data_IF_605764739232
#
_entry.id   IF_605764739232
#
_cell.length_a   1.000
_cell.length_b   1.000
_cell.length_c   1.000
_cell.angle_alpha   90.00
_cell.angle_beta   90.00
_cell.angle_gamma   90.00
#
_symmetry.space_group_name_H-M   'P 1'
#
loop_
_entity.id
_entity.type
_entity.pdbx_description
1 polymer ?
#
# COMPACT_ATOMS: atom_id res chain seq x y z
N UNK A 1 14.76 3.34 5.35
CA UNK A 1 14.34 4.79 5.67
C UNK A 1 13.45 5.35 5.72
N UNK A 2 13.22 5.86 7.04
CA UNK A 2 11.72 6.59 7.03
C UNK A 2 11.98 8.09 6.23
N UNK A 3 10.51 7.92 5.76
CA UNK A 3 10.67 9.67 4.87
C UNK A 3 10.49 10.57 5.79
N UNK A 4 10.09 10.49 7.46
CA UNK A 4 10.21 11.44 8.30
C UNK A 4 11.41 12.09 8.59
N UNK A 5 12.28 10.72 9.17
CA UNK A 5 13.77 10.40 9.17
C UNK A 5 15.03 11.76 8.18
N UNK A 6 14.06 11.25 6.86
CA UNK A 6 14.87 11.60 5.87
C UNK A 6 14.97 13.22 5.52
N UNK A 7 13.41 13.59 6.15
CA UNK A 7 13.50 15.53 6.20
C UNK A 7 13.91 15.66 7.00
N UNK A 8 14.34 15.35 7.88
CA UNK A 8 14.62 16.03 9.11
C UNK A 8 16.72 16.12 9.09
N UNK A 9 16.85 14.93 8.58
CA UNK A 9 18.18 14.85 7.78
C UNK A 9 18.23 15.78 6.76
N UNK A 10 17.66 16.09 5.86
CA UNK A 10 17.58 17.26 4.72
C UNK A 10 17.68 18.24 5.25
N UNK A 11 16.67 18.89 6.10
CA UNK A 11 16.46 20.30 7.01
C UNK A 11 18.15 20.34 7.47
N UNK A 12 19.09 19.47 7.87
CA UNK A 12 20.26 20.03 8.56
C UNK A 12 21.17 20.11 7.50
N UNK A 13 20.94 19.75 5.97
CA UNK A 13 21.88 19.93 4.90
C UNK A 13 21.75 21.41 4.64
N UNK A 14 20.73 22.22 4.87
CA UNK A 14 20.88 23.56 4.61
C UNK A 14 21.02 23.38 3.08
N UNK A 15 20.22 22.85 2.26
CA UNK A 15 19.97 23.37 0.69
C UNK A 15 18.66 24.35 0.40
N UNK A 16 19.77 25.13 -0.87
CA UNK A 16 18.93 26.53 -0.72
C UNK A 16 17.69 26.54 -1.09
N UNK A 17 17.18 25.30 -1.89
CA UNK A 17 15.53 25.32 -2.42
C UNK A 17 15.17 24.27 -1.63
N UNK A 18 15.12 23.71 -0.73
CA UNK A 18 14.54 22.75 0.37
C UNK A 18 14.04 23.38 1.70
N UNK A 19 12.80 24.12 1.56
CA UNK A 19 11.50 24.48 2.69
C UNK A 19 11.23 23.61 3.29
N UNK A 20 11.96 22.38 3.88
CA UNK A 20 11.47 21.81 4.96
C UNK A 20 9.95 20.73 4.80
N UNK A 21 8.66 21.21 5.22
CA UNK A 21 8.05 20.33 5.41
C UNK A 21 7.04 20.47 4.52
N UNK A 22 7.03 21.68 3.67
CA UNK A 22 6.16 21.73 2.49
C UNK A 22 6.55 21.18 1.27
N UNK A 23 7.92 20.91 1.50
CA UNK A 23 7.92 19.67 0.26
C UNK A 23 8.78 18.19 0.44
N UNK A 24 7.59 18.06 1.59
CA UNK A 24 7.76 16.55 2.02
C UNK A 24 6.17 16.06 1.17
N UNK A 25 7.27 14.99 0.23
CA UNK A 25 6.65 13.76 -0.54
C UNK A 25 6.24 13.18 0.36
N UNK A 26 5.05 12.25 0.63
CA UNK A 26 5.14 11.03 1.59
C UNK A 26 5.49 9.54 0.07
N UNK A 27 5.87 8.25 0.34
CA UNK A 27 5.99 7.44 -0.51
C UNK A 27 4.30 7.23 -0.93
N UNK A 28 4.18 7.25 -1.93
CA UNK A 28 2.66 6.58 -1.98
C UNK A 28 2.47 5.18 -1.86
N UNK A 29 3.59 4.64 -2.72
CA UNK A 29 3.55 2.66 -2.17
C UNK A 29 3.12 1.96 -0.90
N UNK A 30 4.25 3.02 0.59
CA UNK A 30 3.58 3.00 1.64
C UNK A 30 2.51 3.57 2.23
N UNK A 31 1.59 4.67 1.78
CA UNK A 31 0.02 4.75 1.70
C UNK A 31 -0.40 3.70 0.88
N UNK A 32 -0.28 3.30 -0.11
CA UNK A 32 -0.92 1.78 -0.09
C UNK A 32 -0.89 0.66 0.82
N UNK A 33 0.37 0.29 1.19
CA UNK A 33 0.09 -0.78 1.55
C UNK A 33 -0.44 -0.13 3.44
N UNK A 34 -0.40 1.11 3.45
CA UNK A 34 -1.57 1.43 4.74
C UNK A 34 -2.86 0.92 4.87
N UNK A 35 -3.67 1.11 3.79
CA UNK A 35 -4.56 1.61 3.03
C UNK A 35 -5.25 0.30 3.35
N UNK A 36 -4.62 -0.55 2.58
CA UNK A 36 -4.57 -2.46 2.11
C UNK A 36 -4.27 -3.12 3.85
N UNK A 37 -3.63 -3.01 4.69
CA UNK A 37 -3.61 -3.33 5.92
C UNK A 37 -4.51 -2.82 6.63
N UNK A 38 -5.39 -1.62 6.66
CA UNK A 38 -6.65 -1.55 6.78
C UNK A 38 -7.76 -2.28 6.53
N UNK A 39 -7.80 -2.36 5.32
CA UNK A 39 -9.11 -3.45 4.74
C UNK A 39 -8.62 -4.61 5.35
N UNK A 40 -7.49 -5.13 5.40
CA UNK A 40 -7.29 -6.43 5.64
C UNK A 40 -7.60 -6.76 7.41
N UNK A 41 -7.32 -5.54 8.04
CA UNK A 41 -6.75 -5.87 9.87
C UNK A 41 -8.44 -6.55 10.21
N UNK A 42 -9.51 -6.33 9.78
CA UNK A 42 -10.46 -6.91 10.56
C UNK A 42 -10.66 -8.31 10.80
N UNK A 43 -9.95 -9.01 9.59
CA UNK A 43 -9.58 -10.50 8.88
C UNK A 43 -7.94 -10.90 9.75
N UNK A 44 -7.13 -9.96 10.28
CA UNK A 44 -6.26 -10.84 10.43
C UNK A 44 -6.04 -11.26 12.16
N UNK A 45 -4.99 -11.86 12.91
CA UNK A 45 -4.80 -11.80 13.96
C UNK A 45 -4.28 -10.67 14.65
N UNK A 46 -4.83 -9.78 15.46
CA UNK A 46 -4.07 -8.74 16.53
C UNK A 46 -3.05 -9.44 17.06
N UNK A 47 -1.84 -8.42 17.21
CA UNK A 47 -0.55 -8.68 18.37
C UNK A 47 -1.48 -8.65 19.14
N UNK A 48 -1.56 -9.46 20.82
CA UNK A 48 -1.83 -8.65 21.36
C UNK A 48 -0.52 -7.76 21.75
N UNK A 49 -0.64 -6.19 22.08
CA UNK A 49 -0.11 -5.41 22.94
C UNK A 49 0.55 -6.11 24.03
N UNK A 50 2.12 -6.70 24.71
CA UNK A 50 2.25 -6.81 25.97
C UNK A 50 1.43 -6.12 26.94
N UNK A 51 0.52 -6.62 27.94
CA UNK A 51 0.10 -5.54 28.95
C UNK A 51 1.31 -5.42 29.87
N UNK A 52 1.79 -4.07 30.35
CA UNK A 52 2.78 -3.63 31.02
C UNK A 52 2.41 -4.88 32.68
N UNK A 53 3.54 -5.53 32.52
CA UNK A 53 3.35 -6.58 34.37
C UNK A 53 3.14 -5.08 35.41
N UNK A 54 2.06 -4.85 35.79
CA UNK A 54 2.14 -4.45 37.16
C UNK A 54 1.58 -5.51 38.56
N UNK A 55 1.97 -5.77 39.35
CA UNK A 55 2.07 -6.63 40.60
C UNK A 55 1.08 -7.59 40.61
N UNK A 56 0.68 -9.16 40.69
CA UNK A 56 -0.39 -9.95 40.99
C UNK A 56 -1.52 -9.90 42.13
N UNK A 57 -1.99 -10.83 42.16
CA UNK A 57 -2.27 -11.67 43.04
C UNK A 57 -3.02 -12.51 42.51
N UNK A 58 -2.71 -14.37 43.04
CA UNK A 58 -3.21 -15.51 42.56
C UNK A 58 -4.60 -15.78 42.69
N UNK A 59 -5.15 -16.44 41.31
CA UNK A 59 -5.77 -17.59 41.44
C UNK A 59 -6.33 -18.35 40.23
N UNK A 60 -6.77 -19.57 40.41
CA UNK A 60 -6.27 -20.53 39.75
C UNK A 60 -7.47 -20.25 38.52
N UNK A 61 -6.87 -21.12 37.65
CA UNK A 61 -8.08 -20.77 36.80
C UNK A 61 -7.44 -21.76 35.10
N UNK A 62 -7.28 -22.71 34.37
CA UNK A 62 -7.51 -23.75 33.85
C UNK A 62 -6.71 -23.72 31.94
N UNK A 63 -5.48 -24.31 32.14
CA UNK A 63 -4.95 -24.64 30.95
C UNK A 63 -6.07 -24.82 29.52
N UNK A 64 -5.68 -24.37 28.87
CA UNK A 64 -6.17 -24.58 27.18
C UNK A 64 -5.49 -23.61 26.34
N UNK A 65 -3.93 -24.09 25.52
CA UNK A 65 -4.10 -23.56 23.95
C UNK A 65 -2.50 -23.36 24.34
N UNK A 66 -1.78 -24.09 24.14
CA UNK A 66 -0.24 -23.21 23.20
C UNK A 66 -0.28 -23.13 22.15
N UNK A 67 -1.01 -22.38 21.71
CA UNK A 67 -0.52 -21.68 19.98
C UNK A 67 0.78 -21.82 19.82
N UNK A 68 1.63 -22.41 19.45
CA UNK A 68 2.86 -21.85 18.74
C UNK A 68 3.02 -21.11 17.66
N UNK A 69 3.12 -19.61 17.96
CA UNK A 69 4.04 -18.33 17.53
C UNK A 69 5.30 -18.63 17.51
N UNK A 70 6.23 -19.56 16.29
CA UNK A 70 7.21 -18.97 16.13
C UNK A 70 7.25 -18.28 14.91
N UNK A 71 7.66 -16.77 15.37
CA UNK A 71 8.30 -15.92 14.76
C UNK A 71 9.04 -15.99 13.60
N UNK A 72 8.89 -15.69 12.65
CA UNK A 72 9.67 -15.60 11.08
C UNK A 72 9.42 -14.47 10.47
N UNK A 73 10.98 -13.09 11.14
CA UNK A 73 11.28 -12.19 10.86
C UNK A 73 12.09 -12.06 9.41
N UNK A 74 11.44 -12.24 7.97
CA UNK A 74 12.04 -11.69 6.69
C UNK A 74 11.78 -10.50 6.36
N UNK A 75 12.65 -9.41 6.82
CA UNK A 75 11.81 -7.89 6.02
C UNK A 75 12.54 -8.21 5.26
N UNK A 76 12.05 -7.37 4.03
CA UNK A 76 12.65 -7.40 2.52
C UNK A 76 11.52 -7.01 1.45
N UNK A 77 12.05 -6.19 0.26
CA UNK A 77 11.12 -5.37 0.15
C UNK A 77 10.02 -6.06 -0.84
N UNK A 78 9.07 -4.94 -1.39
CA UNK A 78 7.84 -5.55 -2.32
C UNK A 78 8.40 -6.61 -3.63
N UNK A 79 8.58 -7.69 -3.82
CA UNK A 79 8.42 -8.51 -5.12
C UNK A 79 7.65 -8.43 -5.82
N UNK A 80 7.76 -7.80 -7.25
CA UNK A 80 6.84 -7.86 -8.07
C UNK A 80 6.42 -8.84 -8.40
N UNK A 81 5.16 -9.62 -8.63
CA UNK A 81 4.61 -10.64 -9.09
C UNK A 81 4.53 -10.54 -10.48
N UNK A 82 5.49 -10.78 -11.73
CA UNK A 82 4.87 -10.63 -12.55
C UNK A 82 3.85 -11.48 -13.56
N UNK A 83 3.50 -10.46 -14.63
CA UNK A 83 2.31 -10.71 -15.16
C UNK A 83 2.38 -12.88 -15.74
N UNK A 84 1.81 -13.17 -14.91
CA UNK A 84 1.34 -14.63 -15.81
C UNK A 84 0.92 -14.72 -17.34
N UNK A 85 1.75 -14.56 -17.87
CA UNK A 85 1.45 -15.12 -18.97
C UNK A 85 2.87 -15.73 -20.04
N UNK A 86 2.62 -17.11 -19.74
CA UNK A 86 3.39 -17.99 -20.69
C UNK A 86 4.62 -18.25 -20.58
N UNK A 87 5.03 -19.73 -20.45
CA UNK A 87 6.16 -20.70 -20.95
C UNK A 87 7.52 -20.79 -20.06
N UNK A 88 7.49 -22.24 -19.87
CA UNK A 88 8.77 -23.44 -19.57
C UNK A 88 9.20 -23.21 -17.80
N UNK A 89 9.45 -24.14 -17.08
CA UNK A 89 10.12 -23.96 -15.83
C UNK A 89 11.59 -23.96 -15.45
N UNK A 90 11.95 -23.14 -15.85
CA UNK A 90 13.59 -23.16 -15.60
C UNK A 90 13.72 -23.03 -13.65
N UNK A 91 14.14 -24.07 -13.17
CA UNK A 91 14.58 -24.30 -11.85
C UNK A 91 15.90 -22.81 -11.23
N UNK A 92 15.24 -22.14 -10.49
CA UNK A 92 16.54 -21.33 -10.12
C UNK A 92 16.55 -21.54 -8.39
N UNK A 93 17.49 -21.90 -8.11
CA UNK A 93 18.30 -21.77 -6.64
C UNK A 93 18.48 -20.42 -5.84
N UNK A 94 18.43 -20.13 -5.21
CA UNK A 94 18.32 -18.99 -4.36
C UNK A 94 19.56 -18.92 -3.65
N UNK A 95 20.69 -18.11 -3.81
CA UNK A 95 21.68 -17.88 -2.84
C UNK A 95 21.71 -17.07 -1.90
N UNK A 96 22.07 -17.19 -1.27
CA UNK A 96 21.79 -16.32 0.05
C UNK A 96 23.32 -15.60 0.47
N UNK A 97 22.70 -14.43 0.03
CA UNK A 97 23.77 -12.93 0.78
C UNK A 97 23.28 -11.94 1.29
N UNK A 98 24.13 -11.30 2.25
CA UNK A 98 23.45 -10.78 3.35
C UNK A 98 22.92 -9.37 3.00
N UNK A 99 23.13 -8.78 4.75
CA UNK A 99 22.68 -7.41 5.12
C UNK A 99 21.63 -6.30 4.77
N UNK A 100 21.22 -5.63 5.56
CA UNK A 100 21.73 -5.28 6.79
C UNK A 100 20.91 -4.54 8.02
N UNK A 101 21.12 -4.56 9.21
CA UNK A 101 19.08 -4.39 9.75
C UNK A 101 19.13 -3.01 9.83
N UNK A 102 18.19 -2.71 10.13
CA UNK A 102 17.77 -0.90 10.47
C UNK A 102 16.03 -1.31 10.98
N UNK A 103 15.43 -1.25 12.13
CA UNK A 103 14.48 -1.45 12.72
C UNK A 103 13.94 0.43 12.39
N UNK A 104 12.59 0.29 11.65
CA UNK A 104 11.77 1.30 11.77
C UNK A 104 11.27 1.59 12.98
N UNK A 105 11.69 3.25 13.34
CA UNK A 105 11.29 3.53 14.86
C UNK A 105 9.57 3.59 14.63
N UNK A 106 8.48 3.24 14.90
CA UNK A 106 7.01 3.54 15.16
C UNK A 106 7.08 4.86 15.59
N UNK A 107 6.36 4.80 13.72
CA UNK A 107 5.11 6.31 13.97
C UNK A 107 3.72 5.66 14.83
N UNK A 108 3.47 6.77 15.63
CA UNK A 108 2.38 6.51 16.73
C UNK A 108 1.12 6.11 15.34
N UNK A 109 1.04 4.96 15.19
CA UNK A 109 0.00 4.89 14.24
C UNK A 109 -1.71 4.59 14.88
N UNK A 110 -2.04 5.64 14.93
CA UNK A 110 -3.32 6.24 14.90
C UNK A 110 -4.33 4.44 14.78
N UNK A 111 -4.10 3.97 15.55
CA UNK A 111 -4.84 2.17 15.52
C UNK A 111 -6.20 2.35 15.88
N UNK A 112 -6.75 2.92 14.24
CA UNK A 112 -7.96 2.50 14.11
C UNK A 112 -8.50 1.53 14.79
N UNK A 113 -9.70 1.49 15.76
CA UNK A 113 -10.53 0.36 16.31
C UNK A 113 -12.00 0.23 15.33
N UNK A 114 -12.34 -0.97 15.36
CA UNK A 114 -13.52 -1.51 14.75
C UNK A 114 -14.73 -0.48 15.03
N UNK A 115 -14.12 0.10 16.35
CA UNK A 115 -15.42 1.51 16.23
C UNK A 115 -15.79 2.65 16.13
N UNK A 116 -14.24 2.82 15.23
CA UNK A 116 -14.12 3.99 14.49
C UNK A 116 -14.71 3.95 13.30
N UNK A 117 -15.42 3.04 12.94
CA UNK A 117 -16.24 3.18 11.02
C UNK A 117 -17.60 3.55 11.49
N UNK A 118 -17.52 5.15 10.70
CA UNK A 118 -18.72 6.09 10.78
C UNK A 118 -19.48 4.94 10.12
N UNK A 119 -21.16 4.97 10.47
CA UNK A 119 -21.74 4.20 10.04
C UNK A 119 -22.20 2.30 9.34
N UNK A 120 -21.06 1.71 10.17
CA UNK A 120 -20.94 0.52 9.75
C UNK A 120 -22.51 -0.19 9.73
N UNK A 121 -22.16 -1.28 8.98
CA UNK A 121 -23.51 -2.41 8.47
C UNK A 121 -23.26 -3.37 9.35
N UNK A 122 -24.30 -3.35 9.63
CA UNK A 122 -24.77 -4.58 10.73
C UNK A 122 -24.31 -6.13 10.17
N UNK A 123 -23.45 -6.88 10.54
CA UNK A 123 -23.25 -8.40 9.89
C UNK A 123 -24.46 -8.70 10.32
N UNK A 124 -24.91 -10.21 10.02
CA UNK A 124 -26.20 -10.86 10.33
C UNK A 124 -25.59 -12.39 10.02
N UNK A 125 -26.22 -13.46 10.71
CA UNK A 125 -26.22 -15.14 10.69
C UNK A 125 -26.43 -15.59 9.31
N UNK A 126 -26.87 -14.70 8.56
CA UNK A 126 -27.73 -15.03 7.15
C UNK A 126 -26.54 -14.57 6.16
N UNK A 127 -25.09 -13.60 6.22
CA UNK A 127 -24.68 -13.04 5.47
C UNK A 127 -23.71 -14.15 5.14
N UNK A 128 -22.91 -14.05 3.97
CA UNK A 128 -22.53 -15.28 2.98
C UNK A 128 -20.97 -15.44 3.86
N UNK A 129 -20.49 -14.21 4.37
CA UNK A 129 -19.21 -14.28 5.64
C UNK A 129 -19.63 -12.79 6.93
N UNK A 130 -19.23 -12.97 7.67
CA UNK A 130 -19.03 -12.47 8.69
C UNK A 130 -17.37 -11.47 9.16
N UNK A 131 -16.70 -10.91 9.59
CA UNK A 131 -15.60 -10.41 10.24
C UNK A 131 -15.11 -11.53 10.83
N UNK A 132 -15.90 -12.28 11.55
CA UNK A 132 -15.50 -13.47 12.43
C UNK A 132 -14.91 -14.57 11.43
N UNK A 133 -15.60 -15.58 10.59
CA UNK A 133 -15.32 -16.15 9.56
C UNK A 133 -14.65 -15.57 8.78
N UNK A 134 -14.26 -14.49 8.38
CA UNK A 134 -13.32 -13.97 7.49
C UNK A 134 -11.89 -13.81 8.13
N UNK A 135 -11.85 -14.18 9.45
CA UNK A 135 -10.64 -14.19 10.37
C UNK A 135 -9.96 -16.03 10.06
N UNK A 136 -11.53 -16.53 10.45
CA UNK A 136 -11.02 -18.31 9.97
C UNK A 136 -11.00 -18.65 8.26
N UNK A 137 -11.77 -18.19 7.97
CA UNK A 137 -10.74 -18.37 6.49
C UNK A 137 -9.88 -18.27 6.01
N UNK A 138 -8.83 -17.28 6.08
CA UNK A 138 -7.63 -16.40 6.23
C UNK A 138 -6.67 -17.46 7.12
N UNK A 139 -7.09 -17.88 8.01
CA UNK A 139 -6.14 -18.97 9.01
C UNK A 139 -6.51 -20.16 8.44
N UNK A 140 -7.66 -20.70 7.32
CA UNK A 140 -7.77 -21.97 7.02
C UNK A 140 -6.39 -22.01 5.65
N UNK A 141 -6.89 -20.91 4.90
CA UNK A 141 -6.18 -20.92 3.58
C UNK A 141 -4.56 -20.85 3.88
N UNK A 142 -3.87 -20.28 5.31
CA UNK A 142 -2.77 -20.45 5.62
C UNK A 142 -2.11 -21.42 6.00
N UNK A 143 -3.25 -22.20 6.98
CA UNK A 143 -3.43 -23.49 7.24
C UNK A 143 -2.50 -24.71 5.89
N UNK A 144 -3.57 -24.41 5.11
CA UNK A 144 -2.95 -25.10 3.80
C UNK A 144 -1.62 -25.14 2.61
N UNK A 145 -1.83 -23.65 2.76
CA UNK A 145 -0.11 -23.20 2.05
C UNK A 145 0.94 -24.03 2.35
N UNK A 146 0.59 -23.79 4.26
CA UNK A 146 2.01 -24.55 5.47
C UNK A 146 2.11 -26.01 4.85
N UNK A 147 0.79 -26.86 5.14
CA UNK A 147 0.30 -28.19 4.41
C UNK A 147 1.65 -28.40 3.57
N UNK A 148 0.97 -28.08 2.05
CA UNK A 148 1.81 -28.37 1.00
C UNK A 148 3.15 -27.74 0.58
N UNK A 149 3.31 -26.83 1.42
CA UNK A 149 4.83 -26.46 1.79
C UNK A 149 6.17 -27.81 2.78
N UNK A 150 5.84 -27.82 3.17
CA UNK A 150 5.92 -28.80 4.81
C UNK A 150 5.99 -30.34 4.06
N UNK A 151 5.05 -30.89 3.54
CA UNK A 151 4.88 -32.40 3.26
C UNK A 151 4.77 -32.44 2.00
N UNK A 152 6.34 -33.14 1.47
CA UNK A 152 6.03 -33.70 -0.17
C UNK A 152 5.30 -34.21 -0.40
N UNK A 153 4.47 -35.19 0.28
CA UNK A 153 3.94 -36.49 -0.11
C UNK A 153 2.36 -35.71 -0.32
N UNK A 154 1.84 -34.87 0.36
CA UNK A 154 0.71 -33.96 0.80
C UNK A 154 0.57 -32.82 -0.56
N UNK A 155 1.56 -32.77 -1.06
CA UNK A 155 2.10 -31.94 -2.41
C UNK A 155 1.64 -32.83 -3.67
N UNK A 156 2.47 -33.24 -3.67
CA UNK A 156 2.12 -34.69 -5.04
C UNK A 156 0.88 -35.22 -5.10
N UNK A 157 0.17 -35.16 -3.88
CA UNK A 157 -1.10 -36.34 -4.13
C UNK A 157 -2.38 -34.48 -4.81
N UNK A 158 -1.79 -33.14 -3.94
CA UNK A 158 -2.46 -32.21 -4.41
C UNK A 158 -2.36 -31.86 -6.12
N UNK A 159 -0.75 -32.12 -6.59
CA UNK A 159 -0.90 -31.58 -7.61
C UNK A 159 -1.13 -32.76 -8.36
N UNK A 160 -1.72 -34.10 -7.93
CA UNK A 160 -2.47 -34.95 -9.13
C UNK A 160 -3.71 -34.64 -9.05
N UNK A 161 -4.13 -34.18 -7.76
CA UNK A 161 -5.53 -33.34 -7.75
C UNK A 161 -5.87 -32.49 -8.77
N UNK A 162 -4.69 -31.47 -8.55
CA UNK A 162 -5.05 -30.16 -9.93
C UNK A 162 -4.97 -30.86 -11.21
N UNK A 163 -4.23 -31.86 -11.56
CA UNK A 163 -4.01 -32.09 -12.71
C UNK A 163 -5.41 -33.15 -13.61
N UNK A 164 -6.22 -34.04 -12.67
CA UNK A 164 -7.35 -34.47 -12.61
C UNK A 164 -8.64 -33.24 -12.69
N UNK A 165 -8.68 -32.17 -12.00
CA UNK A 165 -9.21 -31.32 -12.09
C UNK A 165 -9.28 -30.09 -13.08
N UNK A 166 -7.85 -30.07 -14.08
CA UNK A 166 -7.35 -29.18 -15.13
C UNK A 166 -7.50 -28.12 -14.31
N UNK A 167 -6.67 -27.63 -13.15
CA UNK A 167 -6.56 -26.67 -12.36
C UNK A 167 -5.49 -25.79 -13.36
N UNK A 168 -5.27 -24.70 -13.46
CA UNK A 168 -4.20 -24.20 -14.22
C UNK A 168 -3.10 -23.88 -13.27
N UNK A 169 -1.83 -23.72 -13.96
CA UNK A 169 -0.53 -23.69 -13.38
C UNK A 169 -0.82 -22.52 -12.58
N UNK A 170 0.13 -21.91 -11.81
CA UNK A 170 0.77 -23.11 -10.98
C UNK A 170 -0.05 -23.89 -9.66
N UNK A 171 0.46 -25.08 -9.94
CA UNK A 171 -0.18 -26.25 -8.94
C UNK A 171 -0.20 -26.02 -7.45
N UNK A 172 0.07 -24.89 -7.06
CA UNK A 172 0.68 -24.85 -5.66
C UNK A 172 -0.04 -23.48 -4.84
N UNK A 173 -0.42 -23.29 -3.69
CA UNK A 173 -0.63 -22.22 -2.98
C UNK A 173 0.26 -21.38 -2.12
N UNK A 174 0.34 -20.19 -2.83
CA UNK A 174 1.40 -19.22 -2.13
C UNK A 174 1.13 -18.75 -0.54
N UNK A 175 2.55 -18.39 -0.50
CA UNK A 175 2.13 -18.13 0.91
C UNK A 175 2.04 -16.81 1.75
N UNK A 176 1.09 -16.52 2.39
CA UNK A 176 0.85 -15.56 3.15
C UNK A 176 2.23 -15.16 4.39
N UNK A 177 2.41 -13.80 3.86
CA UNK A 177 3.38 -12.83 4.89
C UNK A 177 2.53 -11.75 5.24
N UNK A 178 2.34 -11.79 6.43
CA UNK A 178 1.51 -10.95 7.19
C UNK A 178 2.46 -9.30 7.38
N UNK A 179 3.49 -9.47 6.55
CA UNK A 179 3.99 -7.66 5.93
C UNK A 179 4.29 -7.04 5.05
N UNK A 180 3.53 -8.11 4.03
CA UNK A 180 3.25 -7.67 2.75
C UNK A 180 2.18 -8.38 2.00
N UNK A 181 1.45 -7.14 2.38
CA UNK A 181 -0.39 -7.61 1.58
C UNK A 181 -0.38 -8.10 0.33
N UNK A 182 0.53 -7.77 -0.73
CA UNK A 182 0.74 -8.29 -1.94
C UNK A 182 0.97 -10.39 -1.53
N UNK A 183 1.54 -10.27 -0.70
CA UNK A 183 1.62 -12.03 -0.45
C UNK A 183 -0.09 -12.55 -0.07
N UNK A 184 -0.74 -11.68 0.84
CA UNK A 184 -2.37 -12.19 0.86
C UNK A 184 -3.04 -12.36 -0.04
N UNK A 185 -2.49 -11.07 -1.26
CA UNK A 185 -3.76 -11.61 -2.76
C UNK A 185 -2.79 -12.30 -3.64
N UNK A 186 -1.56 -12.48 -3.16
CA UNK A 186 -0.94 -13.94 -4.17
C UNK A 186 -1.78 -15.41 -3.61
N UNK A 187 -1.99 -15.62 -2.39
CA UNK A 187 -2.53 -16.71 -1.58
C UNK A 187 -3.95 -16.74 -2.32
N UNK A 188 -4.52 -15.70 -1.93
CA UNK A 188 -5.72 -16.01 -2.35
C UNK A 188 -6.00 -16.38 -3.69
N UNK A 189 -5.56 -15.38 -4.79
CA UNK A 189 -5.58 -16.15 -6.37
C UNK A 189 -4.95 -17.16 -6.41
N UNK A 190 -4.10 -18.04 -5.77
CA UNK A 190 -3.74 -19.25 -5.92
C UNK A 190 -4.79 -20.05 -5.40
N UNK A 191 -5.40 -19.94 -3.96
CA UNK A 191 -6.74 -20.35 -3.49
C UNK A 191 -7.62 -20.88 -4.64
N UNK A 192 -8.04 -19.71 -5.09
CA UNK A 192 -8.84 -19.50 -6.24
C UNK A 192 -8.79 -20.84 -7.56
N UNK A 193 -7.46 -20.40 -7.85
CA UNK A 193 -7.19 -21.14 -9.01
C UNK A 193 -7.04 -22.63 -8.60
N UNK A 194 -6.64 -23.01 -7.53
CA UNK A 194 -6.91 -24.43 -7.10
C UNK A 194 -8.12 -25.10 -6.62
N UNK A 195 -9.34 -24.36 -6.35
CA UNK A 195 -10.65 -24.22 -5.55
C UNK A 195 -11.00 -25.76 -6.06
N UNK A 196 -11.18 -26.01 -7.11
CA UNK A 196 -11.91 -27.86 -7.18
C UNK A 196 -10.96 -28.90 -6.77
N UNK A 197 -9.60 -28.73 -6.74
CA UNK A 197 -8.83 -29.45 -6.41
C UNK A 197 -8.51 -28.80 -4.74
N UNK A 198 -8.62 -28.12 -4.15
CA UNK A 198 -8.50 -27.82 -2.91
C UNK A 198 -9.57 -28.57 -2.28
N UNK A 199 -10.92 -28.76 -2.93
CA UNK A 199 -12.44 -29.02 -2.49
C UNK A 199 -11.99 -30.55 -2.03
N UNK A 200 -11.59 -31.73 -3.09
CA UNK A 200 -11.32 -32.66 -3.58
C UNK A 200 -9.94 -33.42 -2.07
N UNK A 201 -9.10 -32.53 -2.68
CA UNK A 201 -7.75 -33.08 -1.30
C UNK A 201 -7.61 -33.15 -0.35
N UNK A 202 -8.47 -32.10 0.37
CA UNK A 202 -8.80 -31.55 1.76
C UNK A 202 -9.23 -33.09 2.47
N UNK A 203 -10.18 -33.70 1.83
CA UNK A 203 -11.02 -34.76 1.88
C UNK A 203 -9.93 -36.01 2.34
N UNK A 204 -8.66 -35.90 1.49
CA UNK A 204 -8.21 -37.02 1.32
C UNK A 204 -7.63 -37.82 2.97
N UNK A 205 -7.57 -39.29 3.43
CA UNK A 205 -7.60 -39.76 4.62
C UNK A 205 -6.24 -39.77 5.12
N UNK A 206 -4.77 -39.89 4.86
CA UNK A 206 -3.86 -39.62 4.66
C UNK A 206 -3.34 -38.30 4.67
N UNK A 207 -3.74 -37.82 3.48
CA UNK A 207 -2.71 -36.35 3.06
C UNK A 207 -3.46 -35.29 3.05
N UNK A 208 -4.78 -35.34 3.27
CA UNK A 208 -5.41 -34.11 2.94
C UNK A 208 -5.08 -33.64 4.68
N UNK A 209 -6.33 -32.02 5.00
CA UNK A 209 -6.20 -31.87 5.69
C UNK A 209 -7.06 -31.81 7.24
N UNK A 210 -6.86 -31.51 8.38
CA UNK A 210 -7.36 -31.81 9.25
C UNK A 210 -9.24 -31.34 9.59
N UNK A 211 -9.89 -31.37 9.67
CA UNK A 211 -11.05 -31.06 9.73
C UNK A 211 -11.64 -30.01 9.78
N UNK A 212 -10.98 -29.39 11.26
CA UNK A 212 -11.09 -28.09 11.64
C UNK A 212 -10.51 -26.77 10.95
N UNK A 213 -10.06 -27.44 9.59
CA UNK A 213 -9.09 -26.59 8.59
C UNK A 213 -9.78 -26.41 7.26
N UNK A 214 -11.08 -27.55 7.30
CA UNK A 214 -11.60 -27.70 6.09
C UNK A 214 -12.72 -26.05 5.31
N UNK A 215 -12.38 -26.31 4.01
CA UNK A 215 -12.65 -25.11 3.42
C UNK A 215 -14.24 -25.29 2.23
N UNK A 216 -15.31 -24.44 1.99
CA UNK A 216 -16.22 -24.59 1.58
C UNK A 216 -16.54 -23.35 0.92
N UNK A 217 -17.78 -23.27 0.20
CA UNK A 217 -17.89 -22.04 -1.07
C UNK A 217 -17.60 -20.99 -0.63
N UNK A 218 -18.12 -20.46 1.00
CA UNK A 218 -18.27 -19.02 1.14
C UNK A 218 -16.80 -18.58 1.75
N UNK A 219 -16.04 -20.03 2.01
CA UNK A 219 -14.66 -19.23 2.06
C UNK A 219 -14.55 -18.89 0.69
N UNK A 220 -14.36 -19.48 -0.05
CA UNK A 220 -13.60 -19.37 -1.92
C UNK A 220 -14.74 -18.05 -2.04
N UNK A 221 -15.73 -17.28 -1.71
CA UNK A 221 -16.39 -16.44 -2.02
C UNK A 221 -15.85 -15.33 -1.56
N UNK A 222 -15.37 -15.57 -0.06
CA UNK A 222 -14.88 -14.10 0.25
C UNK A 222 -13.56 -14.52 -0.51
N UNK A 223 -12.90 -15.28 -0.82
CA UNK A 223 -11.64 -15.05 -1.65
C UNK A 223 -11.56 -14.48 -3.01
N UNK A 224 -12.63 -14.68 -3.28
CA UNK A 224 -13.08 -13.62 -4.88
C UNK A 224 -13.03 -12.32 -4.56
N UNK A 225 -14.44 -12.08 -3.92
CA UNK A 225 -14.40 -10.79 -3.10
C UNK A 225 -13.30 -9.58 -2.66
N UNK A 226 -12.25 -10.26 -1.89
CA UNK A 226 -11.59 -9.67 -1.25
C UNK A 226 -10.41 -9.43 -2.76
N UNK A 227 -10.04 -10.18 -3.74
CA UNK A 227 -9.03 -10.27 -4.64
C UNK A 227 -9.89 -9.33 -5.86
N UNK A 228 -10.97 -9.31 -6.23
CA UNK A 228 -11.42 -7.96 -6.70
C UNK A 228 -11.28 -6.13 -6.01
N UNK A 229 -11.55 -6.59 -4.75
CA UNK A 229 -11.22 -5.22 -3.60
C UNK A 229 -9.47 -5.17 -4.12
N UNK A 230 -8.76 -6.01 -3.93
CA UNK A 230 -7.59 -5.69 -3.83
C UNK A 230 -6.70 -5.88 -5.40
N UNK A 231 -7.70 -6.23 -6.12
CA UNK A 231 -7.01 -5.94 -7.40
C UNK A 231 -6.19 -4.99 -8.26
N UNK A 232 -7.14 -4.09 -7.66
CA UNK A 232 -6.95 -2.13 -8.09
C UNK A 232 -5.54 -1.63 -7.57
N UNK A 233 -5.47 -1.69 -6.01
CA UNK A 233 -4.17 -1.74 -5.32
C UNK A 233 -3.07 -2.36 -6.08
N UNK A 234 -3.08 -3.66 -6.30
CA UNK A 234 -1.84 -4.33 -7.05
C UNK A 234 -1.40 -3.91 -8.56
N UNK A 235 -2.36 -3.58 -9.42
CA UNK A 235 -2.16 -2.71 -10.75
C UNK A 235 -1.71 -1.32 -10.21
N UNK A 236 -1.93 -0.34 -9.47
CA UNK A 236 -1.83 1.08 -8.96
C UNK A 236 0.09 0.42 -8.41
N UNK A 237 0.28 -0.62 -7.78
CA UNK A 237 1.45 -1.13 -7.14
C UNK A 237 2.42 -1.34 -8.11
N UNK A 238 2.19 -1.85 -9.35
CA UNK A 238 2.76 -2.61 -10.14
C UNK A 238 3.13 -0.66 -10.84
N UNK A 239 1.89 -0.12 -11.10
CA UNK A 239 2.36 1.05 -12.04
C UNK A 239 3.92 2.16 -11.26
N UNK A 240 3.59 1.65 -9.96
CA UNK A 240 4.33 3.03 -8.83
C UNK A 240 6.04 2.07 -8.54
N UNK A 241 5.58 1.06 -9.23
CA UNK A 241 7.36 -0.06 -8.91
C UNK A 241 8.01 -0.05 -10.49
N UNK A 242 7.45 0.78 -11.21
CA UNK A 242 8.01 0.63 -12.90
C UNK A 242 8.89 1.48 -12.59
N UNK A 243 10.22 1.34 -12.93
CA UNK A 243 11.23 2.73 -13.28
C UNK A 243 10.59 3.14 -14.53
N UNK A 244 10.90 4.85 -13.69
CA UNK A 244 10.31 6.36 -15.27
C UNK A 244 8.44 6.74 -15.00
N UNK A 245 8.18 5.45 -14.69
CA UNK A 245 6.36 5.53 -14.72
C UNK A 245 5.74 6.11 -13.77
N UNK A 246 6.27 6.20 -12.51
CA UNK A 246 5.50 7.15 -11.32
C UNK A 246 5.97 8.66 -11.20
N UNK A 247 5.14 9.51 -11.82
CA UNK A 247 5.31 10.98 -11.55
C UNK A 247 4.23 11.11 -10.48
N UNK A 248 5.09 12.58 -9.62
CA UNK A 248 4.46 13.35 -8.60
C UNK A 248 2.54 13.40 -9.39
N UNK A 249 2.24 13.53 -10.31
CA UNK A 249 0.80 14.00 -10.92
C UNK A 249 0.20 12.49 -10.74
N UNK A 250 0.62 11.26 -10.68
CA UNK A 250 -0.30 10.46 -10.58
C UNK A 250 -0.64 10.27 -9.29
N UNK A 251 -0.32 10.77 -8.65
CA UNK A 251 -0.27 9.80 -7.18
C UNK A 251 -1.98 10.83 -6.72
N UNK A 252 -2.29 11.65 -7.20
CA UNK A 252 -4.18 12.08 -6.67
C UNK A 252 -5.00 11.51 -7.59
N UNK A 253 -4.56 11.10 -8.66
CA UNK A 253 -5.44 10.30 -9.72
C UNK A 253 -5.67 8.89 -9.65
N UNK A 254 -4.65 8.58 -9.16
CA UNK A 254 -5.10 7.26 -8.02
C UNK A 254 -5.48 7.10 -7.01
N UNK A 255 -5.45 8.00 -5.87
CA UNK A 255 -6.51 8.04 -4.92
C UNK A 255 -7.33 8.77 -5.52
N UNK A 256 -7.93 9.00 -6.13
CA UNK A 256 -9.31 9.57 -6.60
C UNK A 256 -10.02 7.73 -7.39
N UNK A 257 -9.39 7.46 -7.93
CA UNK A 257 -9.23 5.76 -8.34
C UNK A 257 -9.76 5.17 -7.13
N UNK A 258 -8.62 5.02 -6.55
CA UNK A 258 -9.03 3.97 -4.87
C UNK A 258 -10.07 4.75 -4.55
N UNK A 259 -10.65 5.95 -3.94
CA UNK A 259 -11.47 6.54 -3.53
C UNK A 259 -13.33 5.89 -4.06
N UNK A 260 -12.87 6.22 -5.07
CA UNK A 260 -13.71 5.91 -6.31
C UNK A 260 -14.29 4.61 -6.20
N UNK A 261 -13.78 3.22 -6.29
CA UNK A 261 -13.68 1.78 -6.05
C UNK A 261 -13.71 1.65 -4.67
N UNK A 262 -13.43 2.21 -3.71
CA UNK A 262 -14.03 1.75 -2.29
C UNK A 262 -15.15 1.78 -2.23
N UNK A 263 -15.54 2.99 -2.70
CA UNK A 263 -17.17 3.85 -2.35
C UNK A 263 -18.05 2.64 -2.98
N UNK A 264 -17.68 2.30 -4.48
CA UNK A 264 -18.53 1.53 -5.32
C UNK A 264 -18.59 -0.02 -4.33
N UNK A 265 -17.31 -0.25 -3.69
CA UNK A 265 -17.45 -1.08 -3.00
C UNK A 265 -18.41 -1.34 -1.32
N UNK A 266 -18.20 -0.31 -1.04
CA UNK A 266 -19.24 -0.10 -0.07
C UNK A 266 -20.19 0.86 -0.17
N UNK A 267 -21.65 0.60 -1.36
CA UNK A 267 -22.45 0.73 -1.79
C UNK A 267 -23.07 -0.69 -2.27
N UNK A 268 -22.47 -1.38 -2.90
CA UNK A 268 -22.52 -2.46 -3.71
C UNK A 268 -23.57 -3.35 -2.80
N UNK A 269 -24.76 -3.49 -3.12
CA UNK A 269 -25.75 -4.48 -1.89
C UNK A 269 -25.02 -6.06 -2.44
N UNK A 270 -24.25 -6.87 -3.24
CA UNK A 270 -24.03 -7.98 -3.52
C UNK A 270 -22.45 -8.11 -2.22
N UNK A 271 -21.79 -7.34 -1.72
CA UNK A 271 -21.16 -7.48 -0.96
C UNK A 271 -21.09 -7.79 1.03
N UNK A 272 -21.31 -8.47 1.30
CA UNK A 272 -21.81 -8.56 2.88
C UNK A 272 -20.95 -7.42 3.44
N UNK A 273 -21.95 -7.32 4.61
CA UNK A 273 -21.40 -5.98 5.42
C UNK A 273 -19.86 -6.36 5.77
N UNK A 274 -19.30 -7.06 6.24
CA UNK A 274 -18.33 -7.40 6.82
C UNK A 274 -16.90 -7.33 5.77
N UNK A 275 -17.07 -6.95 4.26
CA UNK A 275 -15.98 -7.00 3.35
C UNK A 275 -17.07 -5.19 3.60
N UNK A 276 -18.34 -4.94 2.99
CA UNK A 276 -18.03 -2.93 3.42
C UNK A 276 -17.60 -2.55 4.20
N UNK A 277 -17.43 -2.64 5.65
CA UNK A 277 -17.29 -2.53 6.65
C UNK A 277 -15.19 -2.23 6.65
N UNK A 278 -15.03 -3.47 6.23
CA UNK A 278 -13.74 -3.33 5.80
C UNK A 278 -13.12 -2.27 4.56
N UNK A 279 -13.31 -1.93 3.88
CA UNK A 279 -13.93 -1.14 2.65
C UNK A 279 -13.51 0.35 3.59
N UNK A 280 -14.55 1.05 4.21
CA UNK A 280 -14.72 2.09 4.88
C UNK A 280 -14.00 2.16 5.83
N UNK A 281 -13.34 0.98 6.11
CA UNK A 281 -12.15 1.45 6.98
C UNK A 281 -10.33 1.77 6.01
N UNK A 282 -10.60 0.97 4.94
CA UNK A 282 -9.52 1.56 3.86
C UNK A 282 -10.10 3.32 3.42
N UNK A 283 -10.83 3.42 2.97
CA UNK A 283 -11.47 4.52 2.60
C UNK A 283 -11.05 6.09 3.82
N UNK A 284 -11.28 5.42 5.21
CA UNK A 284 -10.78 6.42 6.08
C UNK A 284 -9.06 6.76 5.82
N UNK A 285 -8.31 6.11 6.03
CA UNK A 285 -7.29 5.86 5.67
C UNK A 285 -7.03 6.96 4.40
N UNK A 286 -7.79 5.92 2.96
CA UNK A 286 -7.26 6.96 1.82
C UNK A 286 -7.51 8.50 2.08
N UNK A 287 -8.93 8.75 2.80
CA UNK A 287 -8.98 10.25 3.07
C UNK A 287 -8.53 10.86 4.26
N UNK A 288 -7.67 10.71 4.99
CA UNK A 288 -6.61 10.92 5.41
C UNK A 288 -4.85 11.26 4.74
N UNK A 289 -4.92 10.46 3.92
CA UNK A 289 -3.75 10.44 2.86
C UNK A 289 -4.30 11.55 2.13
N UNK A 290 -5.18 11.66 1.67
CA UNK A 290 -5.74 12.26 0.42
C UNK A 290 -5.56 13.88 0.99
N UNK A 291 -5.91 14.54 2.40
CA UNK A 291 -6.04 15.40 3.03
C UNK A 291 -4.78 16.04 3.22
N UNK A 292 -3.60 14.79 3.62
CA UNK A 292 -2.47 15.43 3.22
C UNK A 292 -1.74 15.79 2.16
N UNK A 293 -2.37 15.71 1.39
CA UNK A 293 -1.29 15.70 0.15
C UNK A 293 -1.70 17.44 -0.69
N UNK A 294 -2.43 18.26 0.59
CA UNK A 294 -2.60 19.85 0.62
C UNK A 294 -1.59 20.23 1.22
N UNK A 295 -0.26 19.19 1.99
CA UNK A 295 0.59 20.44 2.90
C UNK A 295 1.73 20.35 2.07
N UNK A 296 1.56 19.91 0.76
CA UNK A 296 2.50 20.04 -0.38
C UNK A 296 2.15 20.33 -1.57
N UNK A 297 2.47 22.38 -2.28
CA UNK A 297 1.96 22.43 -3.59
C UNK A 297 2.11 21.74 -4.66
N UNK A 298 3.20 20.73 -3.95
CA UNK A 298 3.86 20.61 -5.55
C UNK A 298 3.15 18.92 -6.19
N UNK A 299 1.84 18.17 -5.04
CA UNK A 299 1.36 17.36 -6.08
C UNK A 299 0.11 18.19 -7.04
N UNK A 300 -0.32 19.56 -6.69
CA UNK A 300 -1.14 20.32 -7.44
C UNK A 300 -0.39 20.79 -8.84
N UNK A 301 0.95 21.29 -8.38
CA UNK A 301 1.72 21.83 -9.56
C UNK A 301 2.30 20.93 -10.48
N UNK A 302 2.62 19.32 -10.18
CA UNK A 302 2.70 18.31 -11.13
C UNK A 302 1.67 17.88 -12.16
N UNK A 303 0.55 17.81 -11.47
CA UNK A 303 -0.64 17.91 -12.04
C UNK A 303 -1.00 18.55 -13.30
N UNK A 304 -0.77 20.28 -13.03
CA UNK A 304 -0.90 21.20 -13.73
C UNK A 304 0.03 20.64 -15.29
N UNK A 305 1.26 20.79 -14.88
CA UNK A 305 2.64 20.73 -15.64
C UNK A 305 2.24 19.55 -16.63
N UNK A 306 1.64 18.31 -16.41
CA UNK A 306 1.63 17.11 -16.67
C UNK A 306 0.58 17.56 -18.46
N UNK A 307 1.59 17.15 -19.81
CA UNK A 307 1.02 17.27 -20.51
C UNK A 307 -0.53 17.19 -20.80
N UNK A 308 -1.02 16.01 -20.64
CA UNK A 308 -2.23 14.83 -20.65
C UNK A 308 -3.58 15.31 -19.71
N UNK A 309 -2.97 16.43 -18.45
CA UNK A 309 -3.70 16.68 -17.23
C UNK A 309 -4.18 17.76 -17.47
N UNK A 310 -3.60 18.95 -17.49
CA UNK A 310 -3.21 20.59 -17.52
C UNK A 310 -4.34 20.49 -16.56
N UNK A 311 -4.76 21.73 -16.43
CA UNK A 311 -6.20 22.00 -15.72
C UNK A 311 -7.28 21.31 -15.86
N UNK A 312 -7.33 21.05 -17.06
CA UNK A 312 -9.21 20.24 -17.54
C UNK A 312 -8.98 18.77 -16.28
N UNK A 313 -7.66 18.10 -16.12
CA UNK A 313 -7.90 16.82 -15.02
C UNK A 313 -8.74 17.71 -13.89
N UNK A 314 -8.28 19.06 -13.51
CA UNK A 314 -9.00 19.86 -11.81
C UNK A 314 -10.56 19.17 -12.45
N UNK A 315 -10.80 19.76 -13.17
CA UNK A 315 -12.21 19.99 -14.19
C UNK A 315 -13.37 18.90 -14.29
N UNK A 316 -12.17 17.42 -14.90
CA UNK A 316 -13.03 16.02 -14.94
C UNK A 316 -13.13 15.68 -13.33
N UNK A 317 -12.43 16.03 -12.67
CA UNK A 317 -12.34 16.17 -11.05
C UNK A 317 -13.45 16.05 -10.20
N UNK A 318 -14.02 17.17 -11.16
CA UNK A 318 -15.32 18.14 -10.53
C UNK A 318 -14.44 19.07 -9.17
N UNK A 319 -13.25 19.33 -9.21
CA UNK A 319 -12.63 20.32 -8.11
C UNK A 319 -13.53 21.69 -7.89
N UNK A 320 -13.43 21.75 -6.67
CA UNK A 320 -14.47 23.36 -6.79
C UNK A 320 -13.55 24.39 -7.34
N UNK A 321 -13.81 25.44 -8.15
CA UNK A 321 -12.93 26.45 -8.81
C UNK A 321 -12.05 27.40 -8.15
N UNK A 322 -12.09 27.45 -7.06
CA UNK A 322 -11.35 27.82 -6.13
C UNK A 322 -10.02 26.99 -5.80
N UNK A 323 -10.46 25.86 -5.99
CA UNK A 323 -9.47 25.43 -5.67
C UNK A 323 -8.01 25.28 -7.01
N UNK A 324 -9.24 25.11 -7.97
CA UNK A 324 -8.78 24.92 -9.29
C UNK A 324 -7.34 26.44 -9.54
N UNK A 325 -7.88 27.25 -8.90
CA UNK A 325 -7.55 28.68 -8.87
C UNK A 325 -6.52 28.94 -8.36
N UNK A 326 -6.46 28.00 -6.93
CA UNK A 326 -5.54 28.13 -6.20
C UNK A 326 -4.02 27.58 -6.80
N UNK A 327 -4.11 26.23 -7.32
CA UNK A 327 -3.29 25.06 -8.26
C UNK A 327 -2.69 26.03 -9.11
N UNK A 328 -3.61 26.71 -9.72
CA UNK A 328 -2.73 27.64 -11.15
C UNK A 328 -2.08 28.89 -10.30
N UNK A 329 -2.25 29.84 -9.15
CA UNK A 329 -1.62 30.66 -8.84
C UNK A 329 -0.30 29.96 -7.93
N UNK A 330 -0.45 28.67 -7.34
CA UNK A 330 1.19 28.10 -6.47
C UNK A 330 1.90 27.88 -7.87
N UNK A 331 1.71 27.22 -9.05
CA UNK A 331 2.11 26.86 -10.18
C UNK A 331 2.95 28.47 -10.83
N UNK A 332 2.25 28.99 -11.17
CA UNK A 332 2.90 30.58 -11.35
C UNK A 332 3.80 30.97 -10.24
N UNK A 333 3.70 31.04 -8.97
CA UNK A 333 4.35 31.75 -8.33
C UNK A 333 5.76 30.68 -8.04
N UNK A 334 5.93 29.73 -7.46
CA UNK A 334 6.76 28.82 -8.35
C UNK A 334 7.53 29.16 -9.48
N UNK A 335 7.11 28.94 -10.42
CA UNK A 335 7.72 29.63 -11.77
C UNK A 335 8.35 30.88 -11.57
N UNK A 336 7.58 32.08 -11.22
CA UNK A 336 8.29 33.49 -11.04
C UNK A 336 8.78 33.62 -10.42
N UNK A 337 9.20 32.54 -8.89
CA UNK A 337 10.09 32.81 -7.90
C UNK A 337 11.68 32.33 -7.99
N UNK A 338 11.74 31.18 -8.85
CA UNK A 338 12.34 29.56 -9.21
C UNK A 338 12.94 29.54 -10.36
N UNK A 339 11.98 29.88 -11.50
CA UNK A 339 12.71 29.57 -12.78
C UNK A 339 12.45 31.00 -14.04
N UNK A 340 11.72 31.76 -13.32
CA UNK A 340 11.68 33.25 -14.67
C UNK A 340 13.12 33.78 -15.05
N UNK A 341 13.33 33.72 -15.87
CA UNK A 341 14.72 34.48 -16.15
C UNK A 341 14.64 35.90 -15.75
N UNK A 342 15.72 36.30 -15.06
CA UNK A 342 15.75 37.74 -14.73
C UNK A 342 16.38 38.31 -16.17
N UNK A 343 15.95 39.25 -16.00
CA UNK A 343 15.99 40.60 -17.80
C UNK A 343 17.26 40.22 -17.48
N UNK A 344 18.34 40.17 -17.84
CA UNK A 344 19.74 40.74 -17.78
C UNK A 344 19.61 42.55 -17.78
N UNK A 345 20.28 42.49 -16.78
CA UNK A 345 20.13 44.61 -16.60
C UNK A 345 21.06 44.94 -17.94
N UNK A 346 20.45 45.76 -18.72
CA UNK A 346 21.11 46.39 -19.79
C UNK A 346 22.49 47.20 -18.61
N UNK A 347 23.57 47.17 -19.97
CA UNK A 347 24.86 48.09 -19.03
C UNK A 347 24.35 49.35 -18.90
N UNK A 348 24.14 49.49 -18.09
CA UNK A 348 24.55 50.92 -17.72
C UNK A 348 25.71 51.92 -18.43
N UNK A 349 24.86 52.62 -19.03
CA UNK A 349 25.96 53.52 -20.31
C UNK A 349 27.05 53.66 -19.12
N UNK A 350 28.34 53.63 -19.50
CA UNK A 350 29.40 54.16 -18.84
C UNK A 350 29.36 55.88 -18.65
N UNK A 351 29.43 56.75 -17.51
CA UNK A 351 29.58 58.15 -18.18
C UNK A 351 30.71 58.75 -18.29
N UNK A 352 30.69 59.52 -19.38
CA UNK A 352 31.61 60.34 -20.46
C UNK A 352 32.63 60.77 -19.36
N UNK A 353 33.78 60.45 -19.92
CA UNK A 353 35.16 61.25 -18.91
C UNK A 353 35.07 62.65 -19.38
N UNK A 354 34.72 63.23 -18.36
CA UNK A 354 34.31 64.60 -18.39
C UNK A 354 36.26 65.17 -18.47
N UNK A 355 36.38 66.48 -19.08
CA UNK A 355 37.46 67.53 -19.13
C UNK A 355 38.78 67.45 -18.15
N UNK A 356 39.95 67.75 -18.24
CA UNK A 356 40.62 67.88 -17.74
C UNK A 356 40.61 69.22 -17.55
N UNK A 357 40.76 69.44 -15.73
CA UNK A 357 40.94 71.36 -15.90
C UNK A 357 42.07 71.12 -14.68
N UNK A 358 43.42 70.94 -15.12
CA UNK A 358 44.44 71.24 -14.08
C UNK A 358 45.03 72.47 -14.12
N UNK A 359 44.95 73.07 -12.78
CA UNK A 359 45.85 73.76 -12.38
C UNK A 359 46.31 73.63 -11.15
N UNK A 360 47.96 73.69 -11.62
CA UNK A 360 49.00 73.81 -11.02
C UNK A 360 49.94 75.18 -10.90
N UNK A 361 50.03 75.52 -10.26
CA UNK A 361 50.24 77.03 -9.51
C UNK A 361 51.81 77.14 -9.03
N UNK A 362 53.00 77.15 -10.16
CA UNK A 362 54.05 78.23 -9.72
C UNK A 362 55.16 77.35 -8.86
N UNK A 363 56.33 77.56 -9.38
CA UNK A 363 57.17 78.72 -9.87
C UNK A 363 58.59 78.19 -10.22
N UNK A 364 59.54 78.66 -10.97
CA UNK A 364 61.33 78.45 -11.11
C UNK A 364 62.16 77.94 -9.61
#
# INVERSE_FOLDING_TARGET
MNNAVLVRDLKNLKWPRFKGDTHWIRCFAHILNLIVQSILRPFGTHKKKPTPQGQGTDDGGLDSGKDCSEDDHTEGQIRLLARWDKTSPEEYEYSSDGESEVEPAQEDHDTLSDADIDNASVEGDKDRYTSTSCKETLAKFRAIAKKLRYSPNSKAEFVETCRDKECATPHMVERDVRTRWNSTAAQLRSVIRCEAAILEWQRHKRHGMKRKYFVDQNDFDLARDLVEVLDLFHEITLQISTAGSTQISNVVVFIDQITDHLSTAIINPDYPPALRNACRSGLKITNKYYSLTDASPLYRIAILLHPSFRDEYFKLANWEPEWIAEAIRLAREMWITHYKPQSANTPTAAPKPGSKVSSLVVLQ
#
